data_IF_940800058190
#
_entry.id   IF_940800058190
#
_cell.length_a   1.000
_cell.length_b   1.000
_cell.length_c   1.000
_cell.angle_alpha   90.00
_cell.angle_beta   90.00
_cell.angle_gamma   90.00
#
_symmetry.space_group_name_H-M   'P 1'
#
loop_
_entity.id
_entity.type
_entity.pdbx_description
1 polymer ?
#
# COMPACT_ATOMS: atom_id res chain seq x y z
N UNK A 1 -1.73 -21.20 2.33
CA UNK A 1 -0.63 -22.83 2.80
C UNK A 1 -1.74 -23.31 4.36
N UNK A 2 -1.20 -24.67 4.10
CA UNK A 2 -1.85 -25.70 5.14
C UNK A 2 -0.86 -26.62 5.95
N UNK A 3 0.03 -25.66 6.51
CA UNK A 3 0.94 -26.43 7.95
C UNK A 3 -0.02 -26.43 9.05
N UNK A 4 0.79 -27.43 9.74
CA UNK A 4 0.56 -27.33 11.05
C UNK A 4 0.80 -26.18 12.18
N UNK A 5 1.82 -25.24 11.54
CA UNK A 5 2.14 -24.17 12.31
C UNK A 5 1.35 -22.85 11.77
N UNK A 6 0.49 -22.77 10.07
CA UNK A 6 -0.19 -22.12 10.00
C UNK A 6 -1.92 -22.47 10.77
N UNK A 7 -1.95 -23.59 10.73
CA UNK A 7 -3.51 -23.80 11.15
C UNK A 7 -3.57 -23.65 12.70
N UNK A 8 -2.84 -23.58 13.43
CA UNK A 8 -2.43 -23.01 14.80
C UNK A 8 -3.45 -23.87 15.71
N UNK A 9 -3.88 -25.15 15.40
CA UNK A 9 -4.69 -26.07 16.30
C UNK A 9 -4.31 -26.32 18.24
N UNK A 10 -2.97 -26.32 18.24
CA UNK A 10 -2.74 -26.33 19.56
C UNK A 10 -2.87 -24.82 19.91
N UNK A 11 -2.70 -24.14 19.85
CA UNK A 11 -2.38 -22.66 20.21
C UNK A 11 -3.74 -22.01 20.39
N UNK A 12 -4.77 -22.50 19.73
CA UNK A 12 -6.19 -22.38 19.98
C UNK A 12 -6.67 -23.31 20.73
N UNK A 13 -6.39 -24.38 21.04
CA UNK A 13 -6.45 -25.20 22.45
C UNK A 13 -6.43 -24.43 23.22
N UNK A 14 -4.88 -24.48 23.74
CA UNK A 14 -4.29 -23.60 25.02
C UNK A 14 -4.66 -22.24 25.22
N UNK A 15 -5.09 -21.61 24.54
CA UNK A 15 -5.99 -20.03 24.93
C UNK A 15 -6.91 -20.12 24.80
N UNK A 16 -7.85 -21.17 24.10
CA UNK A 16 -9.54 -21.76 24.89
C UNK A 16 -10.05 -20.28 24.38
N UNK A 17 -11.49 -20.56 25.25
CA UNK A 17 -12.46 -19.57 24.85
C UNK A 17 -12.42 -18.15 25.82
N UNK A 18 -12.67 -17.25 25.14
CA UNK A 18 -12.47 -15.85 25.77
C UNK A 18 -11.15 -15.24 26.12
N UNK A 19 -9.88 -15.88 25.73
CA UNK A 19 -8.69 -15.89 25.77
C UNK A 19 -8.22 -15.10 25.04
N UNK A 20 -7.05 -14.17 24.79
CA UNK A 20 -6.43 -13.48 23.66
C UNK A 20 -5.28 -13.91 23.12
N UNK A 21 -5.52 -13.71 21.34
CA UNK A 21 -4.09 -13.86 20.96
C UNK A 21 -3.38 -12.76 20.69
N UNK A 22 -4.05 -11.47 21.22
CA UNK A 22 -3.14 -10.26 20.41
C UNK A 22 -1.59 -10.24 20.83
N UNK A 23 -1.24 -10.70 22.11
CA UNK A 23 0.10 -10.61 21.97
C UNK A 23 0.64 -11.56 22.16
N UNK A 24 0.46 -12.92 21.41
CA UNK A 24 0.84 -14.05 21.15
C UNK A 24 2.13 -14.08 20.51
N UNK A 25 3.42 -14.35 20.51
CA UNK A 25 4.15 -14.43 19.86
C UNK A 25 4.11 -15.05 18.25
N UNK A 26 3.22 -16.40 18.19
CA UNK A 26 2.79 -16.70 17.19
C UNK A 26 1.95 -15.60 16.15
N UNK A 27 1.52 -15.10 16.51
CA UNK A 27 0.48 -13.52 16.29
C UNK A 27 1.34 -12.52 15.98
N UNK A 28 2.24 -12.31 16.87
CA UNK A 28 3.19 -11.39 16.29
C UNK A 28 4.54 -11.13 15.41
N UNK A 29 4.76 -12.43 14.73
CA UNK A 29 5.42 -13.34 13.79
C UNK A 29 4.93 -13.13 12.83
N UNK A 30 3.75 -13.23 12.39
CA UNK A 30 2.40 -13.50 11.36
C UNK A 30 1.79 -12.52 11.13
N UNK A 31 1.36 -11.50 12.34
CA UNK A 31 0.36 -10.36 11.87
C UNK A 31 0.88 -9.53 10.68
N UNK A 32 1.96 -9.25 9.67
CA UNK A 32 2.10 -8.90 8.53
C UNK A 32 2.26 -9.28 7.85
N UNK A 33 2.27 -10.81 7.76
CA UNK A 33 2.33 -11.72 7.25
C UNK A 33 1.43 -12.30 6.11
N UNK A 34 0.24 -13.07 7.26
CA UNK A 34 -1.19 -13.17 6.87
C UNK A 34 -2.30 -12.21 6.22
N UNK A 35 -2.33 -10.83 7.01
CA UNK A 35 -2.93 -9.97 6.69
C UNK A 35 -2.70 -9.47 5.35
N UNK A 36 -3.78 -9.14 4.53
CA UNK A 36 -3.66 -8.01 3.79
C UNK A 36 -3.52 -6.47 4.17
N UNK A 37 -2.87 -6.07 4.73
CA UNK A 37 -1.90 -4.57 4.96
C UNK A 37 -2.11 -3.78 3.69
N UNK A 38 -3.12 -3.25 3.35
CA UNK A 38 -3.46 -2.68 2.22
C UNK A 38 -3.12 -0.73 2.27
N UNK A 39 -1.92 -0.34 1.41
CA UNK A 39 -1.35 0.84 1.46
C UNK A 39 -2.71 2.39 1.79
N UNK A 40 -3.37 2.21 1.16
CA UNK A 40 -4.26 3.62 1.00
C UNK A 40 -5.78 3.18 1.96
N UNK A 41 -5.63 2.06 2.16
CA UNK A 41 -7.14 2.08 3.63
C UNK A 41 -7.02 2.63 4.46
N UNK A 42 -7.72 2.98 4.90
CA UNK A 42 -8.26 3.82 6.59
C UNK A 42 -9.01 2.40 7.60
N UNK A 43 -8.45 2.06 8.42
CA UNK A 43 -8.98 1.23 9.53
C UNK A 43 -9.12 1.74 10.85
N UNK A 44 -8.90 2.98 10.69
CA UNK A 44 -8.82 3.72 12.37
C UNK A 44 -10.60 3.42 12.20
N UNK A 45 -10.70 3.75 14.02
CA UNK A 45 -11.71 4.04 14.32
C UNK A 45 -12.56 4.91 14.08
N UNK A 46 -13.78 5.42 13.88
CA UNK A 46 -14.54 6.00 13.44
C UNK A 46 -14.33 8.30 13.83
N UNK A 47 -13.91 8.39 15.03
CA UNK A 47 -13.99 9.27 15.89
C UNK A 47 -12.18 10.12 15.42
N UNK A 48 -11.62 8.82 15.74
CA UNK A 48 -10.09 9.41 14.10
C UNK A 48 -10.46 9.79 13.09
N UNK A 49 -10.36 8.97 12.51
CA UNK A 49 -10.96 9.13 10.70
C UNK A 49 -11.76 10.56 10.76
N UNK A 50 -13.01 10.97 11.42
CA UNK A 50 -13.74 12.14 11.55
C UNK A 50 -12.62 13.07 11.68
N UNK A 51 -11.35 12.90 13.09
CA UNK A 51 -10.68 13.97 13.24
C UNK A 51 -9.36 13.98 12.10
N UNK A 52 -9.18 13.19 11.15
CA UNK A 52 -8.09 13.58 10.44
C UNK A 52 -8.84 13.99 8.92
N UNK A 53 -10.00 14.17 8.90
CA UNK A 53 -10.55 15.33 7.90
C UNK A 53 -11.50 14.21 7.21
N UNK A 54 -12.18 13.30 7.49
CA UNK A 54 -13.16 12.27 6.98
C UNK A 54 -13.00 11.88 5.99
N UNK A 55 -11.86 11.95 5.09
CA UNK A 55 -11.36 11.69 3.45
C UNK A 55 -12.20 10.09 3.31
N UNK A 56 -12.55 10.35 1.95
CA UNK A 56 -13.25 8.46 1.32
C UNK A 56 -11.47 8.65 0.46
N UNK A 57 -11.86 7.32 0.16
CA UNK A 57 -11.04 6.33 -0.76
C UNK A 57 -10.39 7.00 -1.69
N UNK A 58 -11.22 7.73 -2.57
CA UNK A 58 -10.76 8.63 -3.49
C UNK A 58 -9.62 9.48 -3.04
N UNK A 59 -10.47 10.49 -2.61
CA UNK A 59 -9.25 11.58 -2.08
C UNK A 59 -7.94 10.70 -1.45
N UNK A 60 -7.24 9.93 -0.55
CA UNK A 60 -6.42 9.29 -0.28
C UNK A 60 -6.35 8.89 -1.24
N UNK A 61 -6.62 7.73 -2.35
CA UNK A 61 -5.84 7.56 -3.36
C UNK A 61 -4.79 9.17 -3.88
N UNK A 62 -5.71 10.25 -4.41
CA UNK A 62 -5.55 10.94 -4.99
C UNK A 62 -4.01 11.74 -4.30
N UNK A 63 -4.33 12.06 -2.92
CA UNK A 63 -3.38 12.43 -2.29
C UNK A 63 -1.84 11.72 -2.58
N UNK A 64 -1.68 10.44 -2.18
CA UNK A 64 -0.83 9.61 -2.51
C UNK A 64 -0.40 9.58 -4.11
N UNK A 65 -0.83 9.80 -5.22
CA UNK A 65 -0.52 9.89 -6.22
C UNK A 65 0.17 11.29 -6.18
N UNK A 66 -0.44 12.67 -5.78
CA UNK A 66 0.61 13.60 -6.00
C UNK A 66 1.60 13.36 -5.19
N UNK A 67 1.92 12.86 -3.96
CA UNK A 67 3.19 12.18 -3.29
C UNK A 67 3.95 11.55 -3.87
N UNK A 68 3.72 10.76 -4.93
CA UNK A 68 4.67 9.85 -5.70
C UNK A 68 5.10 10.92 -6.58
N UNK A 69 4.28 11.59 -7.29
CA UNK A 69 5.02 12.45 -8.75
C UNK A 69 5.94 13.34 -8.14
N UNK A 70 5.12 13.86 -7.04
CA UNK A 70 6.35 15.02 -6.21
C UNK A 70 7.89 14.19 -6.25
N UNK A 71 8.24 12.69 -5.67
CA UNK A 71 9.57 12.43 -5.26
C UNK A 71 9.81 11.46 -6.58
N UNK A 72 9.61 11.60 -7.88
CA UNK A 72 9.84 10.81 -9.04
C UNK A 72 9.80 11.52 -9.83
N UNK A 73 10.93 12.51 -10.20
CA UNK A 73 10.64 13.67 -11.46
C UNK A 73 11.33 13.42 -12.47
N UNK A 74 12.64 12.61 -12.22
CA UNK A 74 13.67 12.26 -13.27
C UNK A 74 12.87 11.19 -14.36
N UNK A 75 13.28 11.67 -15.48
CA UNK A 75 13.08 10.94 -16.49
C UNK A 75 13.85 9.55 -16.55
N UNK A 76 12.68 8.63 -16.59
CA UNK A 76 13.42 7.65 -16.50
C UNK A 76 14.22 6.60 -17.70
N UNK A 77 13.94 7.33 -18.17
CA UNK A 77 15.10 6.77 -19.88
C UNK A 77 15.99 8.06 -20.42
N UNK A 78 17.15 7.80 -20.91
CA UNK A 78 17.79 8.67 -21.95
C UNK A 78 17.32 9.49 -22.75
N UNK A 79 17.69 10.54 -22.90
CA UNK A 79 17.24 11.49 -24.07
C UNK A 79 17.59 11.27 -25.61
N UNK A 80 18.50 10.35 -25.40
CA UNK A 80 18.99 9.79 -26.70
C UNK A 80 17.72 8.61 -27.10
N UNK A 81 17.12 8.13 -26.37
CA UNK A 81 15.88 6.83 -26.70
C UNK A 81 14.67 7.92 -26.81
N UNK A 82 14.23 9.29 -25.78
CA UNK A 82 13.15 9.61 -26.07
C UNK A 82 13.29 10.28 -27.48
N UNK A 83 14.22 10.69 -28.01
CA UNK A 83 14.17 11.55 -29.14
C UNK A 83 13.95 10.72 -30.28
N UNK A 84 14.03 9.49 -30.25
CA UNK A 84 14.17 7.97 -31.19
C UNK A 84 12.78 7.67 -31.27
N UNK A 85 12.04 7.63 -30.21
CA UNK A 85 10.83 7.15 -30.27
C UNK A 85 9.80 8.73 -30.40
N UNK A 86 10.18 10.02 -30.12
CA UNK A 86 9.22 10.68 -30.58
C UNK A 86 9.45 11.09 -32.22
N UNK A 87 10.75 10.58 -33.03
CA UNK A 87 10.60 10.71 -34.39
C UNK A 87 9.79 9.68 -34.88
N UNK A 88 9.56 8.59 -34.30
CA UNK A 88 8.94 7.58 -34.93
C UNK A 88 7.62 7.79 -34.28
N UNK A 89 6.93 8.53 -33.80
CA UNK A 89 5.50 8.28 -32.85
C UNK A 89 5.65 9.77 -33.02
N UNK A 90 5.02 10.63 -34.40
CA UNK A 90 3.91 11.54 -34.19
C UNK A 90 3.60 11.89 -32.83
N UNK A 91 3.20 12.78 -32.02
CA UNK A 91 2.52 13.40 -31.01
C UNK A 91 2.55 12.46 -29.71
N UNK A 92 3.28 11.72 -29.55
CA UNK A 92 3.85 11.33 -28.31
C UNK A 92 4.20 12.56 -27.48
N UNK A 93 3.57 12.47 -25.76
CA UNK A 93 4.00 13.45 -25.26
C UNK A 93 5.47 13.21 -24.52
N UNK A 94 6.21 14.36 -23.64
CA UNK A 94 7.69 14.05 -23.41
C UNK A 94 7.26 13.16 -22.03
N UNK A 95 8.29 12.12 -21.64
CA UNK A 95 8.25 11.56 -20.81
C UNK A 95 8.81 12.10 -19.32
N UNK A 96 8.79 13.34 -19.41
CA UNK A 96 8.61 14.20 -17.86
C UNK A 96 7.80 13.85 -17.32
N UNK A 97 8.51 13.17 -15.71
CA UNK A 97 7.13 13.20 -14.62
C UNK A 97 6.84 14.50 -14.24
N UNK A 98 6.30 15.38 -15.18
CA UNK A 98 5.56 16.75 -14.13
C UNK A 98 4.70 16.00 -13.14
N UNK A 99 4.64 17.14 -11.73
CA UNK A 99 3.71 16.82 -10.83
C UNK A 99 2.35 17.25 -10.79
N UNK A 100 1.25 16.49 -10.96
CA UNK A 100 -0.13 16.83 -11.00
C UNK A 100 -0.11 18.00 -9.64
N UNK A 101 -0.51 18.91 -10.29
CA UNK A 101 -1.45 20.17 -9.25
C UNK A 101 -2.31 19.80 -8.30
#
# INVERSE_FOLDING_TARGET
>A
NFSEEELAVPLIKEIGPGGSFIVHPHTVKRMKTEAILTKIADRDARTIWEKKGAMDIHTRAMSRVREIMKQNTAALISAEVEEKLRAQFPGLVSGALEPIQ
#
